data_IF_183938144149
#
_entry.id   IF_183938144149
#
_cell.length_a   1.000
_cell.length_b   1.000
_cell.length_c   1.000
_cell.angle_alpha   90.00
_cell.angle_beta   90.00
_cell.angle_gamma   90.00
#
_symmetry.space_group_name_H-M   'P 1'
#
loop_
_entity.id
_entity.type
_entity.pdbx_description
1 polymer ?
#
# COMPACT_ATOMS: atom_id res chain seq x y z
N UNK A 1 0.65 17.78 -10.00
CA UNK A 1 -0.19 16.84 -10.24
C UNK A 1 0.02 15.92 -9.30
N UNK A 2 -0.96 15.40 -8.65
CA UNK A 2 -1.22 14.62 -7.63
C UNK A 2 -1.34 12.94 -8.95
N UNK A 3 -0.84 11.60 -8.73
CA UNK A 3 -0.80 10.94 -9.37
C UNK A 3 -2.11 9.79 -8.96
N UNK A 4 -3.02 9.55 -9.84
CA UNK A 4 -4.71 9.24 -10.00
C UNK A 4 -4.42 8.14 -9.12
N UNK A 5 -5.49 8.13 -8.31
CA UNK A 5 -6.01 6.62 -7.43
C UNK A 5 -5.74 4.98 -8.09
N UNK A 6 -5.79 5.18 -9.17
CA UNK A 6 -6.32 3.56 -9.61
C UNK A 6 -4.41 3.06 -9.78
N UNK A 7 -3.24 4.13 -9.97
CA UNK A 7 -2.38 4.08 -10.85
C UNK A 7 -1.65 2.84 -9.80
N UNK A 8 -1.49 2.98 -8.40
CA UNK A 8 -0.79 1.75 -7.78
C UNK A 8 -1.15 0.38 -8.08
N UNK A 9 -2.87 0.46 -8.11
CA UNK A 9 -3.69 -0.96 -8.24
C UNK A 9 -2.99 -1.40 -9.84
N UNK A 10 -2.74 -0.37 -10.52
CA UNK A 10 -2.35 -1.31 -11.94
C UNK A 10 -1.12 -1.40 -12.20
N UNK A 11 0.15 -0.44 -11.39
CA UNK A 11 1.39 -1.02 -11.41
C UNK A 11 1.53 -2.30 -10.39
N UNK A 12 0.72 -2.62 -9.89
CA UNK A 12 1.20 -4.15 -9.04
C UNK A 12 0.13 -4.79 -10.14
N UNK A 13 -0.90 -4.70 -10.53
CA UNK A 13 -1.53 -5.83 -11.96
C UNK A 13 -0.47 -5.84 -12.98
N UNK A 14 0.44 -4.62 -13.59
CA UNK A 14 1.02 -4.46 -14.31
C UNK A 14 2.62 -5.77 -13.71
N UNK A 15 3.16 -5.42 -12.50
CA UNK A 15 3.73 -6.31 -11.79
C UNK A 15 3.94 -7.86 -11.89
N UNK A 16 2.78 -8.08 -11.85
CA UNK A 16 2.25 -9.46 -11.33
C UNK A 16 1.78 -10.12 -12.94
N UNK A 17 1.18 -9.44 -13.61
CA UNK A 17 0.90 -10.23 -15.39
C UNK A 17 2.33 -9.79 -16.29
N UNK A 18 3.23 -8.99 -15.62
CA UNK A 18 4.00 -8.94 -16.86
C UNK A 18 4.15 -7.80 -17.84
N UNK A 19 2.56 -7.30 -17.54
CA UNK A 19 2.48 -6.46 -18.58
C UNK A 19 3.21 -5.05 -18.53
N UNK A 20 3.31 -4.23 -19.55
CA UNK A 20 4.51 -2.59 -19.88
C UNK A 20 3.38 -1.64 -20.20
N UNK A 21 4.51 -0.58 -19.75
CA UNK A 21 3.58 0.57 -20.40
C UNK A 21 3.08 0.69 -21.69
N UNK A 22 4.23 0.20 -22.72
CA UNK A 22 3.59 0.00 -24.13
C UNK A 22 2.12 -0.68 -24.44
N UNK A 23 1.74 -1.53 -23.64
CA UNK A 23 1.01 -2.76 -23.57
C UNK A 23 -0.44 -1.75 -23.05
N UNK A 24 -0.26 -0.62 -22.38
CA UNK A 24 -1.31 0.13 -22.27
C UNK A 24 -1.96 1.65 -23.48
N UNK A 25 -1.00 1.52 -24.23
CA UNK A 25 -0.89 2.49 -25.22
C UNK A 25 -2.19 2.26 -26.14
N UNK A 26 -2.37 0.85 -26.20
CA UNK A 26 -4.17 1.34 -27.70
C UNK A 26 -5.34 1.56 -25.99
N UNK A 27 -5.05 1.30 -25.41
CA UNK A 27 -6.35 1.60 -24.14
C UNK A 27 -6.55 2.61 -23.76
N UNK A 28 -5.05 3.62 -23.77
CA UNK A 28 -5.45 5.45 -23.88
C UNK A 28 -5.40 5.80 -25.12
N UNK A 29 -5.55 5.14 -26.26
CA UNK A 29 -5.68 5.94 -27.67
C UNK A 29 -4.30 6.80 -27.73
N UNK A 30 -3.36 6.25 -27.33
CA UNK A 30 -1.69 7.11 -27.79
C UNK A 30 -0.72 6.39 -28.18
N UNK A 31 -0.20 7.46 -28.80
CA UNK A 31 1.17 6.74 -30.36
C UNK A 31 2.35 6.41 -29.43
N UNK A 32 2.73 6.51 -28.16
CA UNK A 32 3.84 6.76 -27.46
C UNK A 32 3.78 5.35 -26.05
N UNK A 33 4.65 5.77 -25.34
CA UNK A 33 4.87 5.35 -23.88
C UNK A 33 4.98 6.24 -22.87
N UNK A 34 5.40 7.58 -23.49
CA UNK A 34 5.75 9.22 -23.15
C UNK A 34 4.19 9.50 -23.02
N UNK A 35 3.25 9.16 -24.30
CA UNK A 35 1.18 9.46 -23.97
C UNK A 35 0.95 9.11 -22.66
N UNK A 36 1.40 7.35 -22.30
CA UNK A 36 0.80 6.77 -21.49
C UNK A 36 1.22 7.34 -19.73
N UNK A 37 2.41 7.83 -19.54
CA UNK A 37 2.84 8.64 -18.48
C UNK A 37 2.42 10.28 -18.10
N UNK A 38 1.49 10.12 -19.46
CA UNK A 38 0.91 11.84 -18.56
C UNK A 38 -0.48 11.27 -17.91
N UNK A 39 -0.95 10.09 -17.99
CA UNK A 39 -1.93 9.87 -17.30
C UNK A 39 -1.33 9.00 -15.74
N UNK A 40 -0.49 8.87 -15.92
CA UNK A 40 0.44 8.13 -14.62
C UNK A 40 0.97 9.40 -14.10
N UNK A 41 1.26 10.39 -14.22
CA UNK A 41 1.60 11.77 -13.67
C UNK A 41 -0.01 12.35 -13.18
N UNK A 42 -0.73 12.08 -13.68
CA UNK A 42 -2.21 13.02 -13.33
C UNK A 42 -2.51 14.08 -14.15
N UNK A 43 -1.66 14.20 -15.19
CA UNK A 43 -1.26 15.35 -16.48
C UNK A 43 -2.33 15.24 -17.20
N UNK A 44 -3.38 13.56 -17.41
CA UNK A 44 -4.34 13.69 -17.98
C UNK A 44 -5.23 12.78 -17.19
N UNK A 45 -6.61 13.04 -17.16
CA UNK A 45 -7.31 12.19 -16.54
C UNK A 45 -7.88 11.19 -16.85
N UNK A 46 -8.09 9.87 -17.29
CA UNK A 46 -8.24 8.36 -17.74
C UNK A 46 -9.80 9.12 -17.99
N UNK A 47 -10.52 8.13 -18.30
CA UNK A 47 -11.94 7.94 -18.49
C UNK A 47 -12.84 6.77 -18.08
N UNK A 48 -14.20 6.73 -18.04
CA UNK A 48 -14.49 5.85 -17.34
C UNK A 48 -14.08 4.26 -18.45
N UNK A 49 -14.62 4.97 -19.33
CA UNK A 49 -14.36 4.00 -20.80
C UNK A 49 -13.18 2.78 -20.68
N UNK A 50 -12.24 3.82 -20.68
CA UNK A 50 -10.33 3.54 -20.62
C UNK A 50 -10.36 2.76 -19.12
N UNK A 51 -10.51 3.25 -18.03
CA UNK A 51 -10.45 2.40 -16.63
C UNK A 51 -11.32 1.14 -16.82
N UNK A 52 -12.47 1.06 -17.44
CA UNK A 52 -13.02 -0.48 -17.89
C UNK A 52 -12.43 -1.66 -18.84
N UNK A 53 -11.35 -0.51 -19.63
CA UNK A 53 -10.76 -1.25 -20.30
C UNK A 53 -9.61 -1.30 -20.12
N UNK A 54 -9.19 -0.94 -18.86
CA UNK A 54 -7.47 -1.72 -18.37
C UNK A 54 -8.04 -2.55 -17.27
N UNK A 55 -9.44 -2.24 -16.61
CA UNK A 55 -10.05 -3.81 -15.77
C UNK A 55 -10.02 -4.91 -16.15
N UNK A 56 -10.88 -4.86 -17.87
CA UNK A 56 -11.03 -5.90 -18.68
C UNK A 56 -9.51 -6.62 -19.07
N UNK A 57 -8.63 -5.92 -19.31
CA UNK A 57 -7.24 -6.28 -19.69
C UNK A 57 -6.41 -6.98 -18.59
N UNK A 58 -6.76 -6.58 -17.38
CA UNK A 58 -5.83 -7.50 -16.27
C UNK A 58 -6.99 -8.58 -15.44
N UNK A 59 -8.50 -8.76 -15.82
CA UNK A 59 -9.30 -9.34 -15.45
C UNK A 59 -10.06 -9.17 -14.08
N UNK A 60 -9.88 -7.80 -13.95
CA UNK A 60 -10.59 -7.72 -12.43
C UNK A 60 -11.50 -6.87 -12.70
N UNK A 61 -12.60 -6.51 -11.54
CA UNK A 61 -13.99 -5.87 -11.54
C UNK A 61 -13.24 -4.12 -11.54
N UNK A 62 -13.92 -3.32 -12.25
CA UNK A 62 -13.75 -1.88 -12.47
C UNK A 62 -13.31 -0.82 -11.37
N UNK A 63 -14.74 -1.45 -9.92
CA UNK A 63 -14.44 -1.05 -8.91
C UNK A 63 -13.19 -1.03 -8.07
N UNK A 64 -12.28 -2.12 -8.30
CA UNK A 64 -11.06 -2.26 -8.13
C UNK A 64 -10.30 -0.91 -8.10
N UNK A 65 -10.42 -0.49 -9.60
CA UNK A 65 -9.98 0.58 -9.87
C UNK A 65 -10.17 2.32 -9.20
N UNK A 66 -11.22 2.17 -9.21
CA UNK A 66 -12.39 3.34 -8.88
C UNK A 66 -12.24 3.64 -7.52
N UNK A 67 -12.05 2.55 -6.31
CA UNK A 67 -12.32 2.58 -5.13
C UNK A 67 -11.52 3.44 -4.83
N UNK A 68 -11.79 4.09 -3.50
CA UNK A 68 -10.48 5.13 -3.11
C UNK A 68 -9.04 4.14 -2.80
N UNK A 69 -8.09 4.69 -3.03
CA UNK A 69 -6.94 3.76 -2.59
C UNK A 69 -6.88 3.72 -1.57
N UNK A 70 -7.06 1.86 -1.61
CA UNK A 70 -6.69 1.11 -0.09
C UNK A 70 -5.32 1.80 -0.16
N UNK A 71 -4.94 2.32 1.10
CA UNK A 71 -3.91 2.34 1.05
C UNK A 71 -2.97 0.99 1.15
N UNK A 72 -2.28 1.24 0.31
CA UNK A 72 -1.35 -0.19 0.44
C UNK A 72 -0.48 -0.65 1.86
N UNK A 73 -1.49 -0.42 2.96
CA UNK A 73 -1.65 -1.23 4.18
C UNK A 73 -1.59 -2.44 3.73
N UNK A 74 -0.81 -2.96 3.07
CA UNK A 74 -0.65 -4.52 2.90
C UNK A 74 -0.16 -5.00 4.68
N UNK A 75 -0.11 -4.36 5.55
CA UNK A 75 0.16 -4.42 6.36
C UNK A 75 -0.84 -3.68 7.40
N UNK A 76 -1.97 -3.47 7.39
CA UNK A 76 -3.16 -3.21 8.39
C UNK A 76 -2.84 -4.17 9.67
N UNK A 77 -2.15 -4.26 10.74
CA UNK A 77 -2.40 -5.33 11.49
C UNK A 77 -3.77 -5.28 12.42
N UNK A 78 -4.06 -6.38 11.51
CA UNK A 78 -5.71 -6.62 12.65
C UNK A 78 -5.33 -6.90 13.93
N UNK A 79 -6.55 -6.18 15.06
CA UNK A 79 -6.07 -5.69 16.56
C UNK A 79 -6.62 -7.11 16.89
N UNK A 80 -7.32 -8.05 15.73
CA UNK A 80 -7.40 -9.58 16.77
C UNK A 80 -5.83 -10.34 16.48
N UNK A 81 -5.54 -10.29 15.50
CA UNK A 81 -4.12 -11.24 15.17
C UNK A 81 -3.43 -10.31 16.22
N UNK A 82 -2.97 -8.84 16.70
CA UNK A 82 -2.29 -8.48 17.23
C UNK A 82 -2.31 -9.16 18.76
N UNK A 83 -3.50 -8.89 18.98
CA UNK A 83 -4.17 -9.81 20.55
C UNK A 83 -3.61 -11.15 20.63
N UNK A 84 -4.33 -12.02 19.62
CA UNK A 84 -4.00 -13.41 19.96
C UNK A 84 -2.06 -13.43 19.82
N UNK A 85 -1.52 -12.66 19.27
CA UNK A 85 0.00 -12.64 19.58
C UNK A 85 0.24 -12.17 20.43
N UNK A 86 0.14 -11.82 21.62
CA UNK A 86 0.41 -10.75 22.68
C UNK A 86 -0.27 -12.05 23.79
N UNK A 87 -1.22 -13.05 23.49
CA UNK A 87 -1.87 -14.14 24.42
C UNK A 87 -0.38 -14.98 24.13
N UNK A 88 -0.29 -15.30 23.01
CA UNK A 88 0.49 -15.98 22.52
C UNK A 88 1.98 -16.33 23.73
N UNK A 89 2.46 -14.76 23.06
CA UNK A 89 3.71 -14.60 23.44
C UNK A 89 3.26 -14.30 25.32
N UNK A 90 2.57 -13.86 26.18
CA UNK A 90 2.58 -13.99 27.41
C UNK A 90 1.99 -15.97 28.05
N UNK A 91 1.80 -16.71 27.20
CA UNK A 91 2.15 -18.00 27.29
C UNK A 91 3.15 -18.80 27.02
N UNK A 92 3.94 -18.48 26.53
CA UNK A 92 5.25 -18.57 25.74
C UNK A 92 6.18 -18.21 27.14
N UNK A 93 6.30 -16.86 27.56
CA UNK A 93 7.05 -16.84 28.70
C UNK A 93 6.51 -16.55 30.23
N UNK A 94 5.90 -17.59 30.41
CA UNK A 94 5.29 -18.01 31.56
C UNK A 94 4.65 -17.43 32.76
N UNK A 95 4.23 -15.87 31.66
CA UNK A 95 3.36 -15.21 32.53
C UNK A 95 2.25 -15.26 33.49
N UNK A 96 2.40 -15.24 34.80
CA UNK A 96 1.07 -15.02 35.48
C UNK A 96 -0.34 -14.50 34.77
N UNK A 97 -1.45 -15.13 35.85
CA UNK A 97 -2.81 -15.13 35.07
C UNK A 97 -3.05 -13.22 35.55
N UNK A 98 -2.09 -12.85 36.72
CA UNK A 98 -2.42 -11.33 37.47
C UNK A 98 -1.85 -10.64 35.98
N UNK A 99 -0.70 -11.30 35.85
CA UNK A 99 0.29 -10.21 34.90
C UNK A 99 -0.39 -10.33 33.82
N UNK A 100 -1.11 -11.28 32.96
CA UNK A 100 -2.11 -11.11 31.87
C UNK A 100 -3.05 -10.36 32.21
N UNK A 101 -3.96 -10.72 33.15
CA UNK A 101 -5.13 -9.54 33.33
C UNK A 101 -4.54 -8.40 32.89
N UNK A 102 -3.74 -8.13 34.18
CA UNK A 102 -3.13 -6.54 34.20
C UNK A 102 -2.72 -5.68 32.97
N UNK A 103 -2.04 -6.36 32.18
CA UNK A 103 -1.37 -6.07 30.89
C UNK A 103 -2.80 -5.36 29.97
N UNK A 104 -3.96 -6.87 29.65
CA UNK A 104 -4.83 -7.14 28.65
C UNK A 104 -5.98 -5.71 29.74
N UNK A 105 -5.52 -5.39 30.36
CA UNK A 105 -7.12 -4.10 31.15
C UNK A 105 -5.98 -2.92 30.51
N UNK A 106 -4.80 -2.93 30.34
CA UNK A 106 -4.08 -1.31 30.21
C UNK A 106 -4.03 -1.90 28.24
N UNK A 107 -4.07 -2.82 27.91
CA UNK A 107 -4.39 -2.25 26.30
C UNK A 107 -5.52 -1.99 25.65
N UNK A 108 -6.78 -3.01 26.67
CA UNK A 108 -8.33 -2.92 26.28
C UNK A 108 -8.68 -1.31 25.98
N UNK A 109 -7.80 -0.87 27.60
CA UNK A 109 -8.41 0.82 27.68
C UNK A 109 -7.57 1.75 26.73
N UNK A 110 -6.27 1.42 26.40
CA UNK A 110 -5.51 2.06 25.35
C UNK A 110 -6.70 2.24 23.86
N UNK A 111 -7.37 1.25 23.40
CA UNK A 111 -8.17 0.67 22.08
C UNK A 111 -7.58 0.13 21.16
N UNK A 112 -7.16 -1.50 20.97
CA UNK A 112 -6.64 -2.43 20.51
C UNK A 112 -6.50 -1.82 19.10
N UNK A 113 -7.56 -1.53 18.36
CA UNK A 113 -7.76 -0.78 16.97
C UNK A 113 -6.65 0.94 17.03
N UNK A 114 -6.52 1.61 17.75
CA UNK A 114 -5.84 2.76 17.76
C UNK A 114 -4.50 2.30 18.03
N UNK A 115 -3.85 1.17 18.51
CA UNK A 115 -2.91 0.85 18.59
C UNK A 115 -2.34 0.06 17.38
N UNK A 116 -2.96 -0.65 16.66
CA UNK A 116 -2.95 -0.79 15.37
C UNK A 116 -2.66 0.26 14.31
N UNK A 117 -3.36 1.03 14.09
CA UNK A 117 -3.34 2.06 13.31
C UNK A 117 -2.45 3.12 13.58
N UNK A 118 -1.80 3.22 15.27
CA UNK A 118 -0.45 3.92 15.17
C UNK A 118 0.77 3.42 14.86
N UNK A 119 0.92 1.91 14.75
CA UNK A 119 1.71 1.01 14.11
C UNK A 119 1.59 0.92 13.27
N UNK A 120 0.79 1.27 12.08
CA UNK A 120 0.68 1.43 10.78
C UNK A 120 1.51 2.91 10.17
N UNK A 121 0.74 3.36 11.02
CA UNK A 121 1.37 5.41 10.85
C UNK A 121 2.83 4.91 10.85
N UNK A 122 3.52 4.47 12.11
CA UNK A 122 4.92 4.29 12.37
C UNK A 122 5.52 3.50 11.69
N UNK A 123 5.00 2.19 10.80
CA UNK A 123 5.71 1.68 9.76
C UNK A 123 5.71 2.36 8.45
N UNK A 124 4.96 2.98 7.86
CA UNK A 124 5.46 4.15 7.39
C UNK A 124 6.03 4.85 6.66
N UNK A 125 5.99 5.66 8.23
CA UNK A 125 6.73 7.00 8.55
C UNK A 125 8.19 6.20 7.97
N UNK A 126 8.88 5.02 9.23
CA UNK A 126 10.30 4.16 8.58
C UNK A 126 10.11 3.93 7.37
N UNK A 127 9.24 3.61 6.39
CA UNK A 127 9.64 3.28 4.82
C UNK A 127 10.24 4.25 4.42
N UNK A 128 9.59 5.23 4.68
CA UNK A 128 9.65 7.14 3.92
C UNK A 128 10.99 7.15 4.26
N UNK A 129 11.44 7.20 5.32
CA UNK A 129 12.44 7.33 5.88
C UNK A 129 13.75 6.81 5.48
N UNK A 130 13.54 5.68 5.47
CA UNK A 130 14.90 4.63 4.85
C UNK A 130 14.99 4.89 3.79
N UNK A 131 13.52 4.84 2.49
CA UNK A 131 13.86 5.46 1.06
C UNK A 131 14.33 6.64 0.78
N UNK A 132 14.26 8.01 1.72
CA UNK A 132 15.20 8.83 1.86
C UNK A 132 16.48 9.23 1.65
N UNK A 133 16.76 7.93 2.80
CA UNK A 133 18.19 7.66 3.03
C UNK A 133 18.87 7.19 1.93
N UNK A 134 18.42 6.17 1.12
CA UNK A 134 18.85 5.15 0.10
C UNK A 134 19.12 6.08 -1.14
N UNK A 135 18.02 7.22 -1.74
CA UNK A 135 18.00 8.25 -2.47
C UNK A 135 19.25 9.28 -1.88
N UNK A 136 19.30 9.33 -0.68
CA UNK A 136 20.67 10.51 -0.56
C UNK A 136 22.03 9.84 -0.57
N UNK A 137 21.85 8.84 -0.51
CA UNK A 137 22.99 7.96 -0.44
C UNK A 137 23.43 7.25 -2.00
N UNK A 138 22.69 7.18 -3.25
CA UNK A 138 22.71 7.16 -4.36
C UNK A 138 23.53 8.49 -4.66
N UNK A 139 22.67 9.48 -4.37
CA UNK A 139 23.40 11.14 -5.12
C UNK A 139 24.62 10.99 -4.79
N UNK A 140 24.92 10.86 -3.35
CA UNK A 140 26.26 10.95 -2.93
C UNK A 140 27.05 10.03 -3.98
N UNK A 141 26.97 9.12 -4.13
CA UNK A 141 27.72 8.06 -5.02
C UNK A 141 27.89 8.29 -6.33
N UNK A 142 27.20 9.42 -6.94
CA UNK A 142 27.13 9.43 -8.01
C UNK A 142 27.77 10.85 -8.46
N UNK A 143 28.13 11.04 -7.24
CA UNK A 143 29.02 12.91 -7.10
C UNK A 143 30.48 12.47 -7.05
N UNK A 144 30.80 11.50 -7.03
CA UNK A 144 32.48 10.74 -6.65
C UNK A 144 32.75 10.21 -7.52
#
# INVERSE_FOLDING_TARGET
MEAPNWLSKVKYLMKEQGIKQKDLMGIFGVKTQGGVSHYFSGRKVASDAQLESLAKLFGVDVSLLISEPVSDNKHSIDAQALTEAFKTLARLDDLSDEEIVSFFRVYEKMGENRIAEAYDVISALNRQRKEELENKLFKLKKAQ
#
